data_IF_354175042678
#
_entry.id   IF_354175042678
#
_cell.length_a   1.000
_cell.length_b   1.000
_cell.length_c   1.000
_cell.angle_alpha   90.00
_cell.angle_beta   90.00
_cell.angle_gamma   90.00
#
_symmetry.space_group_name_H-M   'P 1'
#
loop_
_entity.id
_entity.type
_entity.pdbx_description
1 polymer ?
#
# COMPACT_ATOMS: atom_id res chain seq x y z
N UNK A 1 -9.84 23.81 -0.84
CA UNK A 1 -9.27 23.70 0.73
C UNK A 1 -8.56 22.47 1.01
N UNK A 2 -7.25 23.19 1.04
CA UNK A 2 -6.16 21.66 1.53
C UNK A 2 -6.56 21.88 2.96
N UNK A 3 -6.83 21.08 3.86
CA UNK A 3 -6.84 20.62 4.93
C UNK A 3 -5.65 19.91 5.15
N UNK A 4 -4.19 20.53 5.26
CA UNK A 4 -3.34 19.92 6.10
C UNK A 4 -3.77 18.75 6.81
N UNK A 5 -3.55 17.74 6.95
CA UNK A 5 -3.92 16.55 7.71
C UNK A 5 -3.06 16.92 8.89
N UNK A 6 -3.38 16.45 9.93
CA UNK A 6 -1.50 16.86 10.89
C UNK A 6 -0.98 15.25 11.07
N UNK A 7 0.34 16.34 10.81
CA UNK A 7 1.72 15.21 11.10
C UNK A 7 0.57 13.65 11.75
N UNK A 8 0.44 12.70 11.08
CA UNK A 8 0.55 11.36 11.79
C UNK A 8 1.76 10.55 11.88
N UNK A 9 2.95 10.91 12.65
CA UNK A 9 3.88 10.55 12.79
C UNK A 9 4.18 8.66 12.87
N UNK A 10 2.85 8.09 12.73
CA UNK A 10 2.52 6.61 12.53
C UNK A 10 1.58 6.28 11.60
N UNK A 11 1.17 6.92 10.99
CA UNK A 11 0.74 7.22 9.50
C UNK A 11 1.53 6.06 8.80
N UNK A 12 0.44 5.31 8.05
CA UNK A 12 1.07 4.07 7.06
C UNK A 12 0.20 4.38 6.01
N UNK A 13 0.54 4.01 4.64
CA UNK A 13 -0.43 4.25 3.35
C UNK A 13 -0.39 2.72 3.13
N UNK A 14 -1.21 2.06 2.17
CA UNK A 14 -1.59 0.80 1.92
C UNK A 14 -1.65 1.44 0.47
N UNK A 15 -0.87 0.40 -0.77
CA UNK A 15 -1.63 0.65 -2.19
C UNK A 15 -1.20 -0.63 -2.57
N UNK A 16 -2.64 -1.64 -2.96
CA UNK A 16 -3.21 -2.77 -3.46
C UNK A 16 -3.27 -2.70 -4.99
N UNK A 17 -2.47 -3.02 -5.82
CA UNK A 17 -3.02 -3.58 -6.81
C UNK A 17 -3.57 -5.20 -7.11
N UNK A 18 -4.45 -4.87 -8.19
CA UNK A 18 -5.23 -6.39 -8.08
C UNK A 18 -5.05 -6.64 -9.64
N UNK A 19 -3.96 -7.14 -9.89
CA UNK A 19 -3.26 -8.00 -11.09
C UNK A 19 -4.48 -9.44 -11.43
N UNK A 20 -4.07 -9.93 -12.70
CA UNK A 20 -5.13 -10.72 -13.05
C UNK A 20 -4.31 -12.31 -12.34
N UNK A 21 -3.22 -12.09 -12.24
CA UNK A 21 -2.36 -13.39 -12.16
C UNK A 21 -1.55 -13.11 -10.78
N UNK A 22 -1.26 -12.25 -10.13
CA UNK A 22 -0.99 -11.86 -8.89
C UNK A 22 -1.35 -10.04 -8.64
N UNK A 23 -0.82 -10.33 -7.38
CA UNK A 23 -1.49 -9.08 -6.35
C UNK A 23 -0.23 -8.53 -5.84
N UNK A 24 0.05 -7.07 -6.02
CA UNK A 24 1.06 -6.18 -5.13
C UNK A 24 0.32 -5.45 -3.88
N UNK A 25 1.21 -5.35 -3.15
CA UNK A 25 0.95 -4.41 -1.45
C UNK A 25 2.14 -4.04 -1.40
N UNK A 26 1.98 -2.59 -1.31
CA UNK A 26 3.01 -1.32 -0.97
C UNK A 26 2.42 -0.72 -0.05
N UNK A 27 3.44 -0.98 1.56
CA UNK A 27 3.22 0.21 2.90
C UNK A 27 4.14 0.77 2.41
N UNK A 28 4.09 2.36 3.03
CA UNK A 28 4.35 3.25 2.86
C UNK A 28 4.73 3.56 4.08
N UNK A 29 5.50 4.40 4.73
CA UNK A 29 4.84 5.86 5.66
C UNK A 29 5.19 7.12 5.47
N UNK A 30 4.62 7.69 6.42
CA UNK A 30 4.24 9.36 6.01
C UNK A 30 5.81 10.10 5.51
N UNK A 31 6.87 9.21 5.35
CA UNK A 31 7.72 9.92 4.64
C UNK A 31 7.97 9.34 2.94
N UNK A 32 7.14 8.98 2.50
CA UNK A 32 7.20 7.88 1.45
C UNK A 32 8.01 6.61 1.69
N UNK A 33 8.79 5.99 2.71
CA UNK A 33 9.63 4.99 2.63
C UNK A 33 8.87 4.32 2.51
N UNK A 34 9.28 2.74 1.74
CA UNK A 34 9.00 1.81 1.60
C UNK A 34 8.98 0.73 3.00
N UNK A 35 7.95 0.46 3.69
CA UNK A 35 7.83 -0.39 4.66
C UNK A 35 8.16 -1.91 4.52
N UNK A 36 7.03 -2.26 3.34
CA UNK A 36 6.58 -3.79 3.15
C UNK A 36 6.52 -3.77 1.70
N UNK A 37 6.63 -4.46 1.10
CA UNK A 37 6.46 -4.67 -0.72
C UNK A 37 6.64 -5.99 -0.73
N UNK A 38 5.05 -6.34 -1.23
CA UNK A 38 5.01 -8.22 -1.45
C UNK A 38 4.41 -8.32 -2.89
N UNK A 39 4.58 -9.47 -3.24
CA UNK A 39 3.76 -9.61 -4.95
C UNK A 39 3.26 -11.32 -4.39
N UNK A 40 1.88 -11.33 -4.02
CA UNK A 40 1.39 -12.33 -3.93
C UNK A 40 0.92 -13.41 -5.02
N UNK A 41 0.80 -14.38 -4.88
CA UNK A 41 0.28 -15.00 -6.30
C UNK A 41 -1.17 -14.95 -6.07
N UNK A 42 -2.27 -14.76 -7.39
CA UNK A 42 -3.41 -15.06 -7.41
C UNK A 42 -3.61 -16.54 -7.49
N UNK A 43 -4.72 -16.20 -5.94
CA UNK A 43 -4.95 -17.92 -5.40
C UNK A 43 -6.38 -18.26 -5.80
N UNK A 44 -7.46 -17.39 -6.14
CA UNK A 44 -8.85 -17.47 -6.76
C UNK A 44 -8.43 -18.50 -7.80
N UNK A 45 -8.80 -19.79 -7.73
CA UNK A 45 -9.42 -20.61 -8.78
C UNK A 45 -10.58 -20.64 -9.07
N UNK A 46 -10.58 -20.04 -10.78
CA UNK A 46 -11.78 -19.99 -11.35
C UNK A 46 -12.91 -21.33 -11.26
#
# INVERSE_FOLDING_TARGET
MVTTEAEHPHAMFAGIDWGGTHHQICVVDHTGTIQVQRRIEHTVTS
#
